data_IF_508113494141
#
_entry.id   IF_508113494141
#
_cell.length_a   1.000
_cell.length_b   1.000
_cell.length_c   1.000
_cell.angle_alpha   90.00
_cell.angle_beta   90.00
_cell.angle_gamma   90.00
#
_symmetry.space_group_name_H-M   'P 1'
#
loop_
_entity.id
_entity.type
_entity.pdbx_description
1 polymer ?
#
# COMPACT_ATOMS: atom_id res chain seq x y z
N UNK A 1 -26.39 53.93 -16.29
CA UNK A 1 -25.55 53.63 -15.56
C UNK A 1 -24.67 52.75 -15.50
N UNK A 2 -23.08 53.34 -16.73
CA UNK A 2 -22.33 52.23 -16.55
C UNK A 2 -21.73 51.58 -16.06
N UNK A 3 -21.45 50.54 -15.65
CA UNK A 3 -20.56 49.06 -14.64
C UNK A 3 -19.18 49.87 -15.10
N UNK A 4 -18.88 50.19 -13.32
CA UNK A 4 -17.76 50.59 -13.54
C UNK A 4 -16.42 49.40 -13.32
N UNK A 5 -15.63 48.95 -14.07
CA UNK A 5 -14.65 47.88 -13.94
C UNK A 5 -13.50 48.06 -13.04
N UNK A 6 -14.26 47.49 -12.06
CA UNK A 6 -12.72 47.55 -11.01
C UNK A 6 -11.87 46.40 -11.04
N UNK A 7 -10.21 47.14 -11.18
CA UNK A 7 -9.06 46.17 -11.43
C UNK A 7 -8.23 45.83 -10.15
N UNK A 8 -8.02 44.63 -9.93
CA UNK A 8 -6.77 44.73 -8.56
C UNK A 8 -5.67 45.45 -9.49
N UNK A 9 -4.53 46.02 -8.10
CA UNK A 9 -3.28 45.77 -8.21
C UNK A 9 -2.54 45.16 -9.32
N UNK A 10 -1.23 45.11 -9.15
CA UNK A 10 -0.21 44.59 -10.07
C UNK A 10 -0.08 43.77 -8.86
N UNK A 11 0.13 43.82 -7.53
CA UNK A 11 0.71 43.01 -6.36
C UNK A 11 -0.56 42.25 -5.87
N UNK A 12 -1.81 42.86 -5.97
CA UNK A 12 -2.99 41.53 -5.79
C UNK A 12 -2.81 40.24 -6.59
N UNK A 13 -2.54 40.91 -8.23
CA UNK A 13 -2.68 40.28 -9.44
C UNK A 13 -1.65 39.08 -8.97
N UNK A 14 -0.31 39.36 -8.87
CA UNK A 14 0.90 38.60 -9.00
C UNK A 14 0.74 37.80 -7.46
N UNK A 15 -0.12 38.23 -6.27
CA UNK A 15 -0.32 37.52 -5.10
C UNK A 15 -0.97 36.05 -5.55
N UNK A 16 -1.98 36.36 -6.23
CA UNK A 16 -3.06 35.61 -6.39
C UNK A 16 -2.58 34.66 -7.68
N UNK A 17 -2.16 35.00 -9.07
CA UNK A 17 -1.24 34.13 -9.66
C UNK A 17 -0.17 33.12 -8.68
N UNK A 18 0.40 33.61 -7.99
CA UNK A 18 1.47 33.24 -7.58
C UNK A 18 0.50 31.53 -6.59
N UNK A 19 -0.41 32.27 -5.94
CA UNK A 19 -1.24 31.18 -4.90
C UNK A 19 -1.70 29.73 -5.87
N UNK A 20 -2.58 30.49 -7.03
CA UNK A 20 -2.87 29.91 -8.58
C UNK A 20 -1.98 28.58 -8.59
N UNK A 21 -0.53 28.96 -9.00
CA UNK A 21 0.07 28.44 -9.47
C UNK A 21 0.57 26.99 -8.41
N UNK A 22 1.29 28.03 -6.94
CA UNK A 22 1.33 26.77 -6.24
C UNK A 22 0.25 25.54 -6.00
N UNK A 23 -1.00 26.34 -5.79
CA UNK A 23 -1.77 25.19 -6.00
C UNK A 23 -2.52 23.70 -6.75
N UNK A 24 -1.68 24.54 -8.11
CA UNK A 24 -1.96 23.40 -9.07
C UNK A 24 -1.36 22.44 -9.43
N UNK A 25 0.66 23.17 -8.94
CA UNK A 25 1.64 22.17 -8.49
C UNK A 25 1.23 21.07 -7.54
N UNK A 26 0.34 21.68 -5.96
CA UNK A 26 0.33 20.56 -5.37
C UNK A 26 -0.51 20.04 -6.25
N UNK A 27 -1.45 19.97 -6.90
CA UNK A 27 -1.91 19.09 -7.09
C UNK A 27 -1.82 17.88 -7.99
N UNK A 28 -0.75 18.63 -8.78
CA UNK A 28 -0.04 17.53 -9.63
C UNK A 28 0.66 16.74 -8.97
N UNK A 29 1.44 16.78 -8.25
CA UNK A 29 2.55 16.30 -6.85
C UNK A 29 1.48 15.54 -6.07
N UNK A 30 0.10 15.80 -5.77
CA UNK A 30 -0.64 14.71 -5.01
C UNK A 30 -1.48 13.67 -6.27
N UNK A 31 -1.72 13.85 -7.34
CA UNK A 31 -2.09 12.97 -8.55
C UNK A 31 -0.50 11.95 -8.25
N UNK A 32 0.87 12.32 -8.65
CA UNK A 32 1.87 11.68 -8.68
C UNK A 32 1.90 10.85 -7.76
N UNK A 33 2.00 11.11 -6.36
CA UNK A 33 1.57 10.22 -5.07
C UNK A 33 1.19 9.55 -5.32
N UNK A 34 -0.37 9.54 -5.39
CA UNK A 34 -1.47 8.16 -5.28
C UNK A 34 -1.05 7.11 -6.50
N UNK A 35 -0.54 7.58 -7.74
CA UNK A 35 -0.25 6.96 -8.62
C UNK A 35 0.99 6.25 -8.69
N UNK A 36 2.44 6.30 -7.70
CA UNK A 36 3.08 5.96 -6.80
C UNK A 36 2.67 4.90 -5.85
N UNK A 37 2.11 5.31 -4.74
CA UNK A 37 1.36 4.46 -3.94
C UNK A 37 0.97 2.99 -4.79
N UNK A 38 -0.09 3.39 -6.01
CA UNK A 38 -0.49 2.11 -5.98
C UNK A 38 0.47 1.45 -6.74
N UNK A 39 1.60 1.51 -7.62
CA UNK A 39 2.43 0.86 -8.23
C UNK A 39 3.47 0.21 -6.87
N UNK A 40 3.32 0.83 -5.74
CA UNK A 40 3.97 -0.04 -4.95
C UNK A 40 3.10 -1.16 -4.29
N UNK A 41 1.72 -0.74 -4.41
CA UNK A 41 0.67 -1.71 -3.88
C UNK A 41 0.97 -3.11 -4.68
N UNK A 42 1.18 -2.89 -6.14
CA UNK A 42 0.91 -3.46 -6.82
C UNK A 42 2.54 -4.55 -6.10
N UNK A 43 3.61 -4.08 -6.68
CA UNK A 43 4.67 -5.00 -5.79
C UNK A 43 4.54 -5.59 -5.13
N UNK A 44 4.05 -5.05 -3.91
CA UNK A 44 3.41 -6.16 -2.68
C UNK A 44 2.38 -7.66 -3.19
N UNK A 45 1.78 -6.96 -3.85
CA UNK A 45 0.42 -8.08 -4.23
C UNK A 45 1.59 -8.97 -5.04
N UNK A 46 2.25 -9.01 -6.12
CA UNK A 46 3.35 -9.75 -7.18
C UNK A 46 4.49 -10.70 -5.70
N UNK A 47 4.97 -9.75 -5.00
CA UNK A 47 5.83 -10.08 -3.83
C UNK A 47 5.37 -11.61 -3.26
N UNK A 48 3.68 -11.08 -2.76
CA UNK A 48 3.19 -12.06 -1.93
C UNK A 48 2.54 -13.06 -2.82
N UNK A 49 2.65 -13.09 -4.10
CA UNK A 49 2.13 -14.48 -5.39
C UNK A 49 3.47 -15.11 -5.13
N UNK A 50 4.53 -14.50 -5.35
CA UNK A 50 5.77 -15.17 -5.76
C UNK A 50 6.18 -15.89 -4.81
N UNK A 51 5.46 -15.82 -2.67
CA UNK A 51 6.08 -16.40 -1.31
C UNK A 51 5.11 -17.46 -1.71
N UNK A 52 3.91 -17.36 -2.44
CA UNK A 52 2.55 -18.30 -2.33
C UNK A 52 2.88 -19.39 -3.17
N UNK A 53 4.07 -19.06 -4.35
CA UNK A 53 3.88 -19.80 -5.42
C UNK A 53 5.43 -20.77 -5.09
N UNK A 54 6.27 -20.55 -4.09
CA UNK A 54 7.39 -21.20 -3.31
C UNK A 54 7.07 -21.87 -2.44
N UNK A 55 6.31 -21.56 -1.17
CA UNK A 55 5.42 -21.78 -0.27
C UNK A 55 4.89 -23.74 -0.68
N UNK A 56 3.85 -23.46 -1.54
CA UNK A 56 3.34 -24.60 -2.31
C UNK A 56 4.45 -25.72 -2.23
N UNK A 57 4.95 -25.87 -3.14
CA UNK A 57 6.16 -27.30 -3.24
C UNK A 57 6.60 -27.41 -1.91
N UNK A 58 7.29 -26.52 -1.12
CA UNK A 58 7.38 -26.75 0.19
C UNK A 58 6.75 -27.21 1.15
N UNK A 59 5.57 -26.94 1.17
CA UNK A 59 4.77 -27.25 2.04
C UNK A 59 3.71 -28.90 1.66
N UNK A 60 3.94 -28.96 0.08
CA UNK A 60 4.11 -30.63 0.01
C UNK A 60 5.29 -31.38 0.07
N UNK A 61 6.64 -30.97 0.30
CA UNK A 61 7.81 -31.74 0.47
C UNK A 61 7.73 -32.00 2.10
N UNK A 62 7.38 -31.07 3.03
CA UNK A 62 7.76 -30.54 4.81
C UNK A 62 6.33 -30.65 5.02
N UNK A 63 5.02 -31.01 4.56
CA UNK A 63 3.49 -31.14 5.45
C UNK A 63 3.26 -29.76 5.20
N UNK A 64 2.01 -30.06 5.18
CA UNK A 64 0.95 -28.98 5.10
C UNK A 64 1.13 -27.94 6.44
N UNK A 65 1.05 -28.93 7.39
CA UNK A 65 1.26 -28.49 8.72
C UNK A 65 2.70 -27.68 9.77
N UNK A 66 3.77 -27.53 8.51
CA UNK A 66 4.76 -27.09 8.83
C UNK A 66 4.90 -25.70 8.78
N UNK A 67 5.48 -24.96 9.73
CA UNK A 67 5.61 -23.56 9.91
C UNK A 67 7.62 -23.52 9.50
N UNK A 68 8.08 -22.50 8.27
CA UNK A 68 8.96 -22.50 7.86
C UNK A 68 9.57 -20.88 8.56
N UNK A 69 10.57 -21.38 9.21
CA UNK A 69 11.59 -20.33 9.73
C UNK A 69 12.19 -19.17 9.00
N UNK A 70 11.43 -18.09 8.38
CA UNK A 70 12.18 -17.51 7.06
C UNK A 70 13.99 -17.03 7.31
N UNK A 71 14.13 -16.70 8.73
CA UNK A 71 15.57 -16.50 8.85
C UNK A 71 16.21 -17.46 9.19
N UNK A 72 15.65 -18.35 9.62
CA UNK A 72 17.21 -19.49 9.94
C UNK A 72 16.98 -20.63 8.96
N UNK A 73 15.57 -20.96 8.25
CA UNK A 73 15.63 -21.93 6.96
C UNK A 73 14.89 -23.60 8.29
N UNK A 74 15.20 -23.22 9.22
CA UNK A 74 14.41 -24.27 10.16
C UNK A 74 12.69 -24.77 10.02
N UNK A 75 12.70 -26.15 9.68
CA UNK A 75 10.87 -26.12 9.51
C UNK A 75 10.51 -27.00 10.71
N UNK A 76 9.31 -26.60 11.32
CA UNK A 76 9.04 -27.27 12.69
C UNK A 76 7.53 -27.69 12.04
N UNK A 77 7.47 -28.94 12.25
CA UNK A 77 5.85 -29.45 12.17
C UNK A 77 5.01 -28.70 13.65
N UNK A 78 4.00 -28.52 13.17
CA UNK A 78 3.28 -28.29 14.41
C UNK A 78 2.52 -29.80 14.94
N UNK A 79 3.11 -30.47 16.36
CA UNK A 79 2.50 -31.16 16.49
C UNK A 79 1.17 -30.96 16.19
N UNK A 80 0.85 -31.96 15.70
CA UNK A 80 -0.90 -32.19 15.47
C UNK A 80 -1.92 -31.65 16.97
N UNK A 81 -2.60 -31.35 16.85
CA UNK A 81 -3.37 -30.86 18.02
C UNK A 81 -4.25 -32.37 17.75
N UNK A 82 -3.98 -33.40 18.96
CA UNK A 82 -4.59 -34.47 18.59
C UNK A 82 -6.25 -33.63 19.54
N UNK A 83 -7.40 -33.84 18.80
CA UNK A 83 -8.62 -33.11 18.70
C UNK A 83 -8.49 -33.79 20.88
N UNK A 84 -8.44 -32.63 21.42
CA UNK A 84 -8.82 -33.08 23.00
C UNK A 84 -10.38 -32.48 22.90
N UNK A 85 -11.44 -33.28 22.84
CA UNK A 85 -12.57 -32.78 23.26
C UNK A 85 -13.03 -32.46 24.62
N UNK A 86 -12.77 -31.04 24.56
CA UNK A 86 -13.49 -30.79 25.34
C UNK A 86 -14.46 -30.67 25.88
N UNK A 87 -15.23 -31.64 26.19
CA UNK A 87 -16.22 -31.58 27.38
C UNK A 87 -15.93 -30.99 28.67
N UNK A 88 -16.97 -29.98 27.89
CA UNK A 88 -16.86 -29.07 29.66
C UNK A 88 -18.77 -28.86 29.78
N UNK A 89 -18.98 -29.34 30.49
CA UNK A 89 -20.68 -28.90 31.36
C UNK A 89 -21.33 -28.67 30.68
#
# INVERSE_FOLDING_TARGET
MAKKDIKLSTEELEKLQGLQKDYNQLKVQLGDTVLQQNDVLKKIELIREAFKNEEGPLMEKYGKNSTINLETGEVTEKPEETPELKITK
#
